data_IF_826310653570
#
_entry.id   IF_826310653570
#
_cell.length_a   1.000
_cell.length_b   1.000
_cell.length_c   1.000
_cell.angle_alpha   90.00
_cell.angle_beta   90.00
_cell.angle_gamma   90.00
#
_symmetry.space_group_name_H-M   'P 1'
#
loop_
_entity.id
_entity.type
_entity.pdbx_description
1 polymer ?
#
# COMPACT_ATOMS: atom_id res chain seq x y z
N UNK A 1 13.99 0.21 -17.75
CA UNK A 1 13.14 1.12 -16.92
C UNK A 1 12.59 0.49 -15.68
N UNK A 2 12.36 0.28 -14.56
CA UNK A 2 11.86 -0.05 -13.22
C UNK A 2 10.84 0.22 -13.07
N UNK A 3 9.14 -0.33 -13.99
CA UNK A 3 8.08 -0.02 -13.26
C UNK A 3 7.50 0.02 -11.69
N UNK A 4 6.99 1.29 -11.30
CA UNK A 4 6.53 1.34 -9.72
C UNK A 4 5.20 1.30 -9.61
N UNK A 5 4.41 0.77 -9.08
CA UNK A 5 3.31 0.22 -8.53
C UNK A 5 2.88 1.12 -7.76
N UNK A 6 1.38 1.49 -7.63
CA UNK A 6 1.16 1.96 -6.30
C UNK A 6 -0.47 2.06 -6.44
N UNK A 7 -1.11 1.61 -5.32
CA UNK A 7 -2.22 0.90 -4.78
C UNK A 7 -2.50 2.37 -4.08
N UNK A 8 -3.68 2.79 -4.34
CA UNK A 8 -4.67 3.88 -3.77
C UNK A 8 -5.98 3.50 -3.11
N UNK A 9 -6.00 3.50 -1.72
CA UNK A 9 -7.32 2.55 -1.00
C UNK A 9 -6.50 1.23 -0.67
N UNK A 10 -6.19 1.05 0.49
CA UNK A 10 -5.95 -0.08 1.34
C UNK A 10 -7.32 -1.10 2.18
N UNK A 11 -8.24 -0.97 1.26
CA UNK A 11 -9.32 -1.58 1.28
C UNK A 11 -9.57 -2.50 1.69
N UNK A 12 -11.04 -3.63 1.51
CA UNK A 12 -10.46 -4.88 1.46
C UNK A 12 -10.15 -5.39 -0.11
N UNK A 13 -9.64 -4.78 -1.02
CA UNK A 13 -9.60 -4.59 -2.11
C UNK A 13 -8.34 -4.68 -2.52
N UNK A 14 -7.60 -3.37 -2.36
CA UNK A 14 -6.96 -2.77 -2.51
C UNK A 14 -5.52 -3.21 -1.69
N UNK A 15 -5.79 -3.73 -0.54
CA UNK A 15 -4.55 -4.05 0.26
C UNK A 15 -4.36 -5.88 -0.30
N UNK A 16 -5.31 -6.99 -0.34
CA UNK A 16 -4.89 -7.91 -0.87
C UNK A 16 -4.11 -7.85 -2.44
N UNK A 17 -4.64 -6.81 -3.08
CA UNK A 17 -4.06 -6.88 -4.62
C UNK A 17 -2.66 -5.74 -4.53
N UNK A 18 -2.00 -5.57 -3.66
CA UNK A 18 -1.23 -4.45 -2.69
C UNK A 18 0.23 -5.31 -2.38
N UNK A 19 -0.65 -6.29 -1.50
CA UNK A 19 0.30 -7.54 -1.29
C UNK A 19 0.61 -8.69 -2.20
N UNK A 20 0.03 -8.98 -3.44
CA UNK A 20 0.51 -9.54 -4.18
C UNK A 20 1.16 -8.63 -5.33
N UNK A 21 0.91 -7.50 -5.67
CA UNK A 21 2.06 -6.64 -6.36
C UNK A 21 3.50 -6.73 -6.00
N UNK A 22 3.31 -6.58 -4.37
CA UNK A 22 4.51 -6.45 -3.84
C UNK A 22 5.68 -7.65 -3.90
N UNK A 23 4.85 -8.61 -4.05
CA UNK A 23 5.48 -10.17 -4.31
C UNK A 23 6.18 -9.97 -5.24
N UNK A 24 5.64 -10.15 -6.52
CA UNK A 24 6.33 -9.67 -7.87
C UNK A 24 7.38 -8.05 -8.25
N UNK A 25 6.88 -6.79 -7.20
CA UNK A 25 7.52 -5.56 -7.75
C UNK A 25 7.90 -5.49 -6.45
N UNK A 26 8.57 -5.66 -6.38
CA UNK A 26 9.28 -4.87 -4.78
C UNK A 26 9.65 -3.17 -4.76
N UNK A 27 8.59 -2.48 -5.32
CA UNK A 27 9.09 -0.95 -5.72
C UNK A 27 6.82 -0.97 -5.42
N UNK A 28 6.42 -1.45 -4.98
CA UNK A 28 4.58 -1.50 -4.90
C UNK A 28 4.89 -0.57 -3.20
N UNK A 29 3.90 0.23 -3.59
CA UNK A 29 4.20 1.55 -2.81
C UNK A 29 1.88 1.46 -2.35
N UNK A 30 1.40 1.09 -1.20
CA UNK A 30 0.82 1.31 -0.78
C UNK A 30 0.08 2.69 -0.36
N UNK A 31 -1.02 3.15 -0.65
CA UNK A 31 -1.59 4.63 0.05
C UNK A 31 -3.35 4.47 0.72
N UNK A 32 -3.52 5.05 2.23
CA UNK A 32 -4.51 4.77 2.23
C UNK A 32 -5.14 6.84 2.93
N UNK A 33 -6.32 6.91 3.07
CA UNK A 33 -6.39 7.90 3.54
C UNK A 33 -6.68 8.00 5.04
N UNK A 34 -7.27 6.56 5.76
CA UNK A 34 -7.39 6.44 6.92
C UNK A 34 -5.84 6.25 7.37
N UNK A 35 -5.59 6.45 7.95
CA UNK A 35 -4.05 6.09 8.70
C UNK A 35 -4.33 5.02 9.31
N UNK A 36 -5.02 4.73 10.27
CA UNK A 36 -5.53 3.14 10.88
C UNK A 36 -5.39 1.96 10.02
N UNK A 37 -5.64 2.08 8.95
CA UNK A 37 -5.72 1.40 8.01
C UNK A 37 -4.00 1.11 7.58
N UNK A 38 -3.47 2.11 7.70
CA UNK A 38 -1.79 1.85 6.98
C UNK A 38 -1.23 1.05 8.04
N UNK A 39 -1.47 1.38 9.33
CA UNK A 39 -1.10 0.77 10.51
C UNK A 39 -1.19 -0.56 10.89
N UNK A 40 -2.33 -1.30 10.15
CA UNK A 40 -2.25 -2.45 10.18
C UNK A 40 -1.19 -3.08 9.52
N UNK A 41 -1.42 -4.66 10.96
CA UNK A 41 0.00 -5.32 10.80
C UNK A 41 -0.17 -5.85 9.25
N UNK A 42 -1.42 -6.09 8.66
CA UNK A 42 -1.02 -6.68 7.33
C UNK A 42 -0.37 -5.88 6.21
N UNK A 43 -0.68 -4.45 6.03
CA UNK A 43 0.07 -3.37 5.11
C UNK A 43 1.78 -3.12 5.83
N UNK A 44 2.51 -3.82 6.25
CA UNK A 44 3.73 -3.50 6.84
C UNK A 44 4.46 -4.58 5.69
N UNK A 45 3.95 -5.76 4.81
CA UNK A 45 4.85 -6.02 4.06
C UNK A 45 4.65 -5.18 2.36
N UNK A 46 4.03 -3.95 2.70
CA UNK A 46 4.53 -3.28 1.63
C UNK A 46 4.56 -1.84 2.10
N UNK A 47 5.59 -1.29 1.12
CA UNK A 47 5.84 0.71 1.52
C UNK A 47 4.29 1.47 1.74
N UNK A 48 4.08 2.15 2.62
CA UNK A 48 2.87 2.31 2.87
C UNK A 48 3.21 3.78 3.53
N UNK A 49 2.36 4.88 2.48
CA UNK A 49 1.81 6.70 2.95
C UNK A 49 0.79 6.82 2.88
N UNK A 50 0.40 7.74 4.41
CA UNK A 50 -0.74 7.99 5.12
C UNK A 50 -0.73 9.80 4.83
N UNK A 51 -1.97 10.00 4.29
CA UNK A 51 -2.38 11.79 4.45
C UNK A 51 -2.09 12.03 5.60
N UNK A 52 -0.72 12.83 5.84
CA UNK A 52 -0.49 13.70 6.87
C UNK A 52 -1.11 14.87 7.04
N UNK A 53 -2.47 15.12 6.96
CA UNK A 53 -2.98 16.77 7.51
C UNK A 53 -2.35 17.34 8.57
N UNK A 54 -1.60 18.18 8.14
CA UNK A 54 -1.47 19.52 9.61
C UNK A 54 -2.63 19.91 10.06
#
# INVERSE_FOLDING_TARGET
MTERIAVVGLGYVGLPVALAFAREFPGTIGFDINSARVQSPSSRAISTISSTRS
#
